data_IF_710997051852
#
_entry.id   IF_710997051852
#
_cell.length_a   1.000
_cell.length_b   1.000
_cell.length_c   1.000
_cell.angle_alpha   90.00
_cell.angle_beta   90.00
_cell.angle_gamma   90.00
#
_symmetry.space_group_name_H-M   'P 1'
#
loop_
_entity.id
_entity.type
_entity.pdbx_description
1 polymer ?
#
# COMPACT_ATOMS: atom_id res chain seq x y z
N UNK A 1 71.73 4.60 -7.92
CA UNK A 1 71.07 3.82 -8.15
C UNK A 1 70.52 2.95 -7.47
N UNK A 2 69.50 2.08 -7.11
CA UNK A 2 69.12 0.76 -6.49
C UNK A 2 68.03 1.52 -5.65
N UNK A 3 66.47 0.76 -5.66
CA UNK A 3 65.92 0.03 -4.68
C UNK A 3 64.88 0.20 -3.39
N UNK A 4 64.54 1.34 -3.99
CA UNK A 4 63.04 1.82 -2.69
C UNK A 4 61.72 2.24 -3.07
N UNK A 5 61.17 1.54 -4.54
CA UNK A 5 60.36 2.51 -5.40
C UNK A 5 59.21 1.51 -5.56
N UNK A 6 59.72 0.14 -5.02
CA UNK A 6 58.80 -1.15 -5.62
C UNK A 6 57.83 -1.69 -5.06
N UNK A 7 57.44 -1.61 -3.61
CA UNK A 7 56.65 -2.20 -2.54
C UNK A 7 55.17 -1.72 -2.33
N UNK A 8 54.52 -0.34 -2.92
CA UNK A 8 53.56 0.61 -3.11
C UNK A 8 52.47 0.10 -4.23
N UNK A 9 53.19 -0.38 -4.97
CA UNK A 9 51.75 -1.07 -6.01
C UNK A 9 50.72 -2.44 -6.16
N UNK A 10 51.67 -3.43 -5.44
CA UNK A 10 51.26 -4.60 -5.19
C UNK A 10 50.23 -4.22 -4.04
N UNK A 11 49.64 -3.79 -3.01
CA UNK A 11 48.61 -3.58 -2.09
C UNK A 11 46.93 -2.85 -2.44
N UNK A 12 47.15 -2.43 -3.88
CA UNK A 12 45.99 -1.91 -4.45
C UNK A 12 45.18 -2.82 -5.42
N UNK A 13 45.43 -3.67 -5.40
CA UNK A 13 45.16 -4.95 -6.33
C UNK A 13 44.06 -5.93 -5.58
N UNK A 14 43.49 -6.00 -4.27
CA UNK A 14 42.74 -6.34 -3.40
C UNK A 14 41.12 -6.30 -3.19
N UNK A 15 40.71 -5.46 -4.07
CA UNK A 15 39.44 -5.02 -3.90
C UNK A 15 38.47 -4.60 -4.87
N UNK A 16 38.65 -5.68 -5.57
CA UNK A 16 37.80 -6.10 -6.97
C UNK A 16 37.20 -6.91 -6.34
N UNK A 17 36.59 -7.36 -5.26
CA UNK A 17 35.73 -8.92 -4.97
C UNK A 17 34.19 -8.44 -6.31
N UNK A 18 34.20 -9.32 -7.25
CA UNK A 18 32.82 -9.35 -8.12
C UNK A 18 31.77 -9.27 -7.17
N UNK A 19 31.14 -8.19 -7.42
CA UNK A 19 29.96 -8.35 -6.71
C UNK A 19 29.31 -9.42 -7.19
N UNK A 20 29.22 -10.43 -6.21
CA UNK A 20 28.28 -11.64 -7.18
C UNK A 20 27.10 -10.60 -7.34
N UNK A 21 26.51 -10.32 -8.82
CA UNK A 21 25.19 -9.95 -9.25
C UNK A 21 24.16 -10.68 -8.67
N UNK A 22 23.71 -10.29 -7.57
CA UNK A 22 22.67 -11.13 -6.85
C UNK A 22 21.59 -10.93 -7.67
N UNK A 23 21.06 -12.18 -7.92
CA UNK A 23 19.90 -12.24 -9.07
C UNK A 23 18.78 -11.32 -8.94
N UNK A 24 18.11 -11.39 -9.74
CA UNK A 24 16.89 -10.16 -9.90
C UNK A 24 15.88 -10.51 -8.76
N UNK A 25 15.68 -9.70 -8.07
CA UNK A 25 15.04 -9.37 -6.60
C UNK A 25 13.99 -8.31 -6.36
N UNK A 26 13.05 -8.30 -5.98
CA UNK A 26 12.45 -7.47 -5.24
C UNK A 26 12.86 -6.83 -4.01
N UNK A 27 13.41 -5.47 -3.52
CA UNK A 27 13.32 -4.96 -2.14
C UNK A 27 12.34 -5.20 -1.17
N UNK A 28 12.70 -4.40 0.10
CA UNK A 28 11.25 -4.51 0.79
C UNK A 28 10.05 -4.07 -0.13
N UNK A 29 8.61 -4.61 0.32
CA UNK A 29 7.39 -4.44 0.03
C UNK A 29 6.71 -3.20 0.77
N UNK A 30 6.68 -2.00 0.59
CA UNK A 30 6.39 -0.86 1.04
C UNK A 30 4.62 -0.95 0.87
N UNK A 31 4.07 -1.06 2.09
CA UNK A 31 2.42 -0.80 2.17
C UNK A 31 1.74 0.37 1.96
N UNK A 32 1.71 0.69 0.71
CA UNK A 32 1.23 2.20 0.46
C UNK A 32 -0.21 2.14 1.07
N UNK A 33 -1.40 1.27 1.58
CA UNK A 33 -2.88 1.35 2.08
C UNK A 33 -3.72 1.22 0.87
N UNK A 34 -4.79 1.83 1.69
CA UNK A 34 -5.97 1.31 0.88
C UNK A 34 -5.88 2.56 -0.68
N UNK A 35 -6.41 1.81 -1.49
CA UNK A 35 -6.73 2.23 -3.36
C UNK A 35 -7.82 3.12 -3.02
N UNK A 36 -8.55 4.32 -4.00
CA UNK A 36 -9.35 5.29 -3.25
C UNK A 36 -10.37 4.11 -3.40
N UNK A 37 -11.00 3.99 -2.55
CA UNK A 37 -12.07 3.15 -2.40
C UNK A 37 -13.76 3.23 -3.38
N UNK A 38 -13.64 4.34 -3.75
CA UNK A 38 -14.65 5.10 -4.80
C UNK A 38 -14.24 4.26 -6.30
N UNK A 39 -13.15 3.98 -6.38
CA UNK A 39 -13.07 3.36 -7.71
C UNK A 39 -12.23 1.29 -7.76
N UNK A 40 -12.09 1.59 -6.22
CA UNK A 40 -11.32 0.21 -6.28
C UNK A 40 -11.52 -0.62 -4.94
N UNK A 41 -12.84 -0.23 -4.69
CA UNK A 41 -13.26 -0.77 -2.81
C UNK A 41 -12.77 -2.33 -2.59
N UNK A 42 -12.69 -2.26 -1.39
CA UNK A 42 -11.23 -3.42 -1.09
C UNK A 42 -9.74 -3.93 -1.74
N UNK A 43 -9.41 -2.95 -2.67
CA UNK A 43 -7.97 -3.26 -3.00
C UNK A 43 -7.20 -2.42 -2.15
N UNK A 44 -5.66 -3.15 -1.86
CA UNK A 44 -4.83 -2.37 -1.23
C UNK A 44 -3.86 -2.60 -1.80
N UNK A 45 -2.76 -1.27 -1.89
CA UNK A 45 -2.18 -1.78 -3.28
C UNK A 45 -0.39 -1.49 -2.47
N UNK A 46 0.64 -2.20 -2.95
CA UNK A 46 2.14 -2.28 -2.38
C UNK A 46 3.11 -2.28 -3.61
N UNK A 47 4.55 -1.85 -3.04
CA UNK A 47 5.82 -1.44 -3.78
C UNK A 47 6.69 -1.46 -3.84
N UNK A 48 7.10 -2.30 -4.40
CA UNK A 48 8.99 -3.05 -4.19
C UNK A 48 10.17 -2.18 -5.23
N UNK A 49 10.40 -2.03 -4.88
CA UNK A 49 11.92 -1.78 -6.27
C UNK A 49 12.56 -2.95 -6.96
N UNK A 50 12.94 -3.32 -7.81
CA UNK A 50 13.37 -4.42 -8.28
C UNK A 50 14.88 -4.19 -8.56
N UNK A 51 15.23 -4.91 -8.13
CA UNK A 51 17.02 -5.03 -7.89
C UNK A 51 17.58 -6.33 -9.31
N UNK A 52 19.41 -5.99 -9.17
CA UNK A 52 19.43 -7.40 -10.08
C UNK A 52 19.41 -7.33 -11.21
N UNK A 53 18.65 -6.34 -12.45
CA UNK A 53 18.66 -6.71 -13.88
C UNK A 53 19.58 -7.07 -14.01
N UNK A 54 19.67 -8.24 -14.93
CA UNK A 54 20.93 -8.89 -16.03
C UNK A 54 21.38 -7.61 -16.83
N UNK A 55 22.57 -7.76 -17.12
CA UNK A 55 22.74 -6.78 -18.93
C UNK A 55 21.72 -7.74 -20.04
N UNK A 56 20.93 -6.91 -20.91
CA UNK A 56 20.83 -7.23 -22.04
C UNK A 56 19.18 -7.25 -21.69
N UNK A 57 18.93 -7.64 -20.35
CA UNK A 57 17.48 -6.70 -19.94
C UNK A 57 17.22 -5.48 -19.85
N UNK A 58 15.81 -5.50 -20.28
CA UNK A 58 14.88 -3.82 -20.29
C UNK A 58 14.57 -3.73 -18.54
N UNK A 59 14.47 -2.79 -18.15
CA UNK A 59 13.98 -2.68 -16.85
C UNK A 59 12.12 -2.93 -17.01
N UNK A 60 11.87 -2.47 -17.63
CA UNK A 60 10.57 -3.06 -18.06
C UNK A 60 10.12 -4.25 -18.29
N UNK A 61 11.04 -5.23 -19.16
CA UNK A 61 10.63 -6.38 -19.82
C UNK A 61 11.36 -7.33 -18.02
N UNK A 62 11.79 -6.97 -16.86
CA UNK A 62 12.16 -7.72 -16.01
C UNK A 62 11.22 -7.64 -15.50
N UNK A 63 10.80 -6.47 -15.13
CA UNK A 63 9.75 -5.76 -13.65
C UNK A 63 8.15 -6.98 -14.40
N UNK A 64 8.14 -6.73 -16.14
CA UNK A 64 7.08 -7.14 -16.30
C UNK A 64 6.62 -8.87 -16.16
N UNK A 65 7.65 -9.73 -15.83
CA UNK A 65 8.02 -10.96 -15.99
C UNK A 65 8.43 -11.34 -14.34
N UNK A 66 8.48 -10.30 -13.63
CA UNK A 66 9.47 -10.76 -12.40
C UNK A 66 8.21 -11.11 -11.19
N UNK A 67 7.97 -12.52 -10.81
CA UNK A 67 6.74 -13.09 -9.62
C UNK A 67 7.02 -12.03 -8.27
N UNK A 68 5.91 -11.60 -7.50
CA UNK A 68 6.28 -11.31 -6.18
C UNK A 68 5.18 -11.66 -4.90
N UNK A 69 5.46 -11.92 -3.81
CA UNK A 69 4.36 -12.18 -3.30
C UNK A 69 4.30 -11.18 -1.92
N UNK A 70 2.75 -10.82 -1.99
CA UNK A 70 2.88 -9.58 -0.79
C UNK A 70 1.52 -9.89 0.00
N UNK A 71 1.48 -9.68 1.06
CA UNK A 71 0.78 -10.51 2.48
C UNK A 71 0.59 -11.97 2.34
N UNK A 72 0.91 -12.75 2.27
CA UNK A 72 1.21 -14.58 1.55
C UNK A 72 0.44 -14.43 0.67
N UNK A 73 -0.21 -13.64 -0.08
CA UNK A 73 -0.24 -13.84 -2.02
C UNK A 73 0.52 -13.83 -2.77
N UNK A 74 0.60 -14.56 -4.00
CA UNK A 74 1.81 -15.11 -5.00
C UNK A 74 1.39 -14.28 -6.29
N UNK A 75 2.26 -13.08 -6.81
CA UNK A 75 1.71 -12.24 -8.11
C UNK A 75 2.79 -13.23 -9.04
N UNK A 76 2.26 -13.44 -10.08
CA UNK A 76 3.36 -14.08 -11.17
C UNK A 76 4.06 -12.71 -11.73
N UNK A 77 3.42 -11.46 -11.76
CA UNK A 77 4.04 -10.22 -11.94
C UNK A 77 3.34 -9.27 -11.30
N UNK A 78 3.99 -7.96 -11.19
CA UNK A 78 3.26 -6.65 -10.90
C UNK A 78 2.24 -6.11 -11.59
N UNK A 79 0.85 -5.49 -11.12
CA UNK A 79 0.09 -4.92 -11.66
C UNK A 79 0.69 -3.96 -12.60
N UNK A 80 1.48 -2.94 -12.20
CA UNK A 80 2.42 -2.19 -12.58
C UNK A 80 3.66 -2.03 -12.22
N UNK A 81 4.63 -1.38 -13.45
CA UNK A 81 5.74 -1.28 -13.43
C UNK A 81 6.05 0.24 -13.84
N UNK A 82 6.63 0.74 -12.75
CA UNK A 82 6.24 2.27 -12.79
C UNK A 82 7.96 2.41 -13.09
N UNK A 83 8.21 3.36 -14.21
CA UNK A 83 9.90 3.75 -14.14
C UNK A 83 9.67 5.53 -13.61
N UNK A 84 10.61 5.47 -12.87
CA UNK A 84 10.80 6.64 -12.25
C UNK A 84 12.19 7.07 -12.58
N UNK A 85 12.77 8.74 -13.14
CA UNK A 85 13.55 9.01 -13.10
C UNK A 85 14.33 9.77 -12.05
N UNK A 86 13.80 9.36 -11.06
CA UNK A 86 15.06 9.81 -9.43
C UNK A 86 15.71 9.03 -9.73
N UNK A 87 16.91 10.06 -10.23
CA UNK A 87 18.87 9.65 -9.98
C UNK A 87 18.50 8.94 -8.47
N UNK A 88 18.95 7.47 -8.39
CA UNK A 88 18.33 6.92 -6.95
C UNK A 88 19.72 7.45 -6.53
N UNK A 89 19.81 8.11 -5.96
CA UNK A 89 21.47 8.89 -5.30
C UNK A 89 22.12 7.74 -4.68
N UNK A 90 21.60 6.86 -4.02
CA UNK A 90 22.67 5.39 -4.55
C UNK A 90 23.88 5.08 -5.12
N UNK A 91 23.41 5.37 -6.48
CA UNK A 91 24.52 5.34 -6.95
C UNK A 91 25.66 6.42 -7.83
N UNK A 92 24.72 7.88 -8.11
CA UNK A 92 25.55 8.79 -7.53
C UNK A 92 26.04 8.91 -6.11
N UNK A 93 25.83 8.54 -5.20
CA UNK A 93 26.36 8.79 -3.62
C UNK A 93 27.29 7.38 -3.60
N UNK A 94 27.41 6.55 -3.92
CA UNK A 94 28.61 5.57 -4.12
C UNK A 94 29.68 6.40 -4.90
N UNK A 95 29.62 6.77 -6.22
CA UNK A 95 30.45 7.64 -6.80
C UNK A 95 30.23 9.01 -6.26
N UNK A 96 29.88 9.41 -5.43
CA UNK A 96 30.21 11.11 -4.36
C UNK A 96 30.95 10.71 -3.50
N UNK A 97 30.60 9.51 -3.00
CA UNK A 97 31.42 9.14 -1.76
C UNK A 97 32.68 8.10 -2.00
N UNK A 98 32.90 7.64 -3.21
CA UNK A 98 34.14 7.33 -4.24
C UNK A 98 35.26 8.39 -4.42
N UNK A 99 34.50 9.58 -4.66
CA UNK A 99 35.39 10.60 -5.24
C UNK A 99 35.85 11.21 -4.09
N UNK A 100 34.72 11.65 -2.88
CA UNK A 100 34.98 12.08 -0.93
C UNK A 100 36.26 11.20 -0.68
N UNK A 101 36.19 9.43 -0.68
CA UNK A 101 37.13 8.72 -0.41
C UNK A 101 38.46 8.99 -1.19
N UNK A 102 38.47 9.19 -2.48
CA UNK A 102 39.57 9.42 -3.58
C UNK A 102 40.15 11.01 -3.32
N UNK A 103 39.44 11.54 -2.74
CA UNK A 103 39.96 12.76 -2.61
C UNK A 103 40.96 13.42 -1.39
N UNK A 104 40.01 12.41 -0.42
CA UNK A 104 40.51 12.52 1.00
C UNK A 104 41.80 11.62 1.05
N UNK A 105 41.75 10.67 -0.04
CA UNK A 105 43.04 9.87 -0.16
C UNK A 105 43.91 10.45 -0.86
N UNK A 106 43.61 11.39 -1.94
CA UNK A 106 44.97 12.11 -2.26
C UNK A 106 45.00 13.38 -1.35
N UNK A 107 43.91 13.94 -0.43
CA UNK A 107 44.59 14.85 0.53
C UNK A 107 45.75 14.47 1.62
N UNK A 108 45.42 12.92 2.05
CA UNK A 108 46.40 12.31 2.88
C UNK A 108 47.49 11.84 2.47
N UNK A 109 47.71 11.50 0.80
CA UNK A 109 48.46 10.93 0.26
C UNK A 109 49.90 12.68 0.01
N UNK A 110 49.15 13.97 -0.03
CA UNK A 110 49.59 15.02 -0.29
C UNK A 110 50.17 15.57 1.50
N UNK A 111 49.15 15.30 2.17
CA UNK A 111 49.90 15.55 3.71
C UNK A 111 51.48 14.58 4.32
N UNK A 112 51.26 13.34 3.49
CA UNK A 112 52.65 12.59 3.78
C UNK A 112 53.82 13.15 3.33
N UNK A 113 53.73 14.30 1.89
CA UNK A 113 54.48 14.74 1.50
C UNK A 113 55.02 16.29 2.18
N UNK A 114 54.35 16.56 2.85
CA UNK A 114 54.73 18.13 3.85
C UNK A 114 53.66 18.78 4.15
N UNK A 115 54.07 19.28 5.57
CA UNK A 115 53.59 20.53 6.69
C UNK A 115 52.38 20.18 7.37
N UNK A 116 51.85 19.04 8.60
CA UNK A 116 51.00 19.20 8.85
C UNK A 116 50.28 20.44 9.70
N UNK A 117 50.08 21.22 9.33
CA UNK A 117 48.64 22.07 10.46
C UNK A 117 47.91 22.77 9.79
N UNK A 118 47.30 21.90 9.11
CA UNK A 118 45.41 22.34 8.42
C UNK A 118 44.83 20.87 9.16
N UNK A 119 44.92 20.41 9.94
CA UNK A 119 43.97 19.03 10.55
C UNK A 119 42.87 19.68 11.44
N UNK A 120 42.81 19.88 12.21
CA UNK A 120 41.80 20.39 13.20
C UNK A 120 40.63 21.06 12.44
N UNK A 121 40.63 21.54 11.41
CA UNK A 121 39.08 22.30 10.74
C UNK A 121 38.41 21.01 9.98
N UNK A 122 38.94 20.12 9.36
CA UNK A 122 38.42 19.21 8.72
C UNK A 122 37.73 17.86 9.42
N UNK A 123 37.84 17.39 10.11
CA UNK A 123 37.75 16.10 11.01
C UNK A 123 36.99 16.32 11.74
N UNK A 124 36.11 17.28 11.76
CA UNK A 124 34.71 17.68 12.66
C UNK A 124 33.48 17.52 12.37
N UNK A 125 33.40 17.34 10.87
CA UNK A 125 32.27 17.16 10.12
C UNK A 125 31.28 15.44 10.79
N UNK A 126 31.11 15.87 11.79
CA UNK A 126 30.47 14.53 12.96
C UNK A 126 29.58 13.61 11.92
N UNK A 127 29.92 12.25 11.87
CA UNK A 127 29.23 10.46 11.91
C UNK A 127 27.57 11.12 11.67
N UNK A 128 27.07 11.65 12.27
CA UNK A 128 25.38 12.33 12.34
C UNK A 128 24.90 13.11 11.40
N UNK A 129 26.19 14.14 10.55
CA UNK A 129 25.70 14.76 9.09
C UNK A 129 25.72 14.07 8.14
N UNK A 130 26.51 12.74 8.08
CA UNK A 130 26.18 11.65 6.93
C UNK A 130 25.12 10.97 6.81
N UNK A 131 24.72 9.89 7.95
CA UNK A 131 23.23 9.37 8.30
C UNK A 131 22.71 10.63 8.46
N UNK A 132 22.13 11.68 8.83
CA UNK A 132 21.42 12.77 8.67
C UNK A 132 21.09 12.66 7.08
N UNK A 133 22.35 13.12 5.83
CA UNK A 133 22.31 13.03 4.79
C UNK A 133 21.74 11.84 4.19
N UNK A 134 21.64 10.94 4.73
CA UNK A 134 21.04 9.30 3.74
C UNK A 134 19.60 9.21 4.62
N UNK A 135 19.50 10.10 5.84
CA UNK A 135 17.82 9.84 5.86
C UNK A 135 16.71 10.75 4.94
N UNK A 136 17.59 11.86 4.63
CA UNK A 136 16.96 12.96 3.90
C UNK A 136 16.59 12.43 2.53
N UNK A 137 17.93 11.42 2.07
CA UNK A 137 17.85 11.01 0.61
C UNK A 137 16.95 10.27 0.40
N UNK A 138 16.65 9.29 0.83
CA UNK A 138 15.72 8.09 1.15
C UNK A 138 14.43 8.65 1.32
N UNK A 139 14.20 9.96 2.49
CA UNK A 139 12.83 10.55 2.53
C UNK A 139 12.35 11.31 0.89
N UNK A 140 13.72 11.93 0.24
CA UNK A 140 12.78 12.27 -1.01
C UNK A 140 12.72 11.46 -1.96
N UNK A 141 13.42 10.75 -2.13
CA UNK A 141 13.11 9.41 -3.00
C UNK A 141 12.07 8.74 -3.04
N UNK A 142 11.25 8.52 -1.42
CA UNK A 142 9.90 8.30 -1.28
C UNK A 142 8.95 9.14 -1.54
N UNK A 143 8.97 10.14 -1.63
CA UNK A 143 8.13 11.60 -1.92
C UNK A 143 8.09 10.96 -3.42
N UNK A 144 8.59 11.42 -4.22
CA UNK A 144 8.46 11.38 -6.31
C UNK A 144 8.41 9.92 -6.40
N UNK A 145 8.57 9.17 -5.48
CA UNK A 145 8.06 7.66 -5.48
C UNK A 145 6.47 7.53 -5.28
N UNK A 146 6.11 8.22 -3.86
CA UNK A 146 4.54 8.33 -3.78
C UNK A 146 4.07 9.23 -5.03
N UNK A 147 4.51 10.29 -5.73
CA UNK A 147 3.82 10.76 -6.50
C UNK A 147 4.05 10.32 -7.66
N UNK A 148 5.21 9.10 -8.41
CA UNK A 148 4.81 8.47 -9.13
C UNK A 148 3.41 7.00 -8.75
N UNK A 149 3.76 6.45 -7.38
CA UNK A 149 2.49 5.89 -7.19
C UNK A 149 1.42 6.44 -7.59
N UNK A 150 0.87 7.44 -7.12
CA UNK A 150 -0.71 8.27 -7.34
C UNK A 150 -0.88 8.61 -8.66
N UNK A 151 0.16 9.06 -9.61
CA UNK A 151 0.06 8.78 -11.11
C UNK A 151 -0.23 7.39 -11.46
N UNK A 152 0.53 6.64 -10.87
CA UNK A 152 0.08 5.04 -11.25
C UNK A 152 -1.46 4.50 -10.79
N UNK A 153 -1.32 4.90 -9.74
CA UNK A 153 -2.97 4.64 -9.01
C UNK A 153 -4.18 5.41 -10.00
N UNK A 154 -3.78 6.69 -10.31
CA UNK A 154 -4.54 7.23 -11.63
C UNK A 154 -5.04 6.91 -12.84
N UNK A 155 -3.79 6.85 -13.42
CA UNK A 155 -3.89 5.84 -14.53
C UNK A 155 -3.92 4.18 -15.03
N UNK A 156 -3.93 3.63 -13.62
CA UNK A 156 -5.12 2.39 -13.52
C UNK A 156 -6.05 2.29 -13.31
N UNK A 157 -6.35 3.62 -12.74
CA UNK A 157 -8.13 3.92 -12.51
C UNK A 157 -9.05 4.60 -13.62
N UNK A 158 -7.96 4.77 -14.50
CA UNK A 158 -9.01 5.31 -15.35
C UNK A 158 -10.90 4.85 -15.70
N UNK A 159 -11.55 4.89 -15.76
CA UNK A 159 -13.16 4.16 -16.18
C UNK A 159 -12.27 2.54 -16.51
N UNK A 160 -12.20 1.65 -15.76
CA UNK A 160 -12.48 0.32 -15.56
C UNK A 160 -13.38 0.12 -17.09
N UNK A 161 -13.19 -0.01 -18.48
CA UNK A 161 -14.05 -0.78 -19.52
C UNK A 161 -14.55 -2.19 -18.67
N UNK A 162 -15.31 -2.03 -18.00
CA UNK A 162 -15.66 -3.38 -18.22
C UNK A 162 -16.01 -4.36 -19.66
N UNK A 163 -15.48 -5.55 -19.30
CA UNK A 163 -16.02 -6.48 -20.56
C UNK A 163 -17.26 -6.67 -21.01
N UNK A 164 -17.84 -5.82 -21.81
CA UNK A 164 -19.47 -6.09 -22.46
C UNK A 164 -19.92 -7.17 -21.83
N UNK A 165 -20.63 -7.12 -20.51
CA UNK A 165 -21.00 -9.28 -19.76
C UNK A 165 -19.92 -9.84 -19.32
N UNK A 166 -19.22 -9.06 -18.34
CA UNK A 166 -18.37 -9.36 -17.50
C UNK A 166 -19.55 -8.73 -15.79
N UNK A 167 -19.78 -9.77 -15.04
CA UNK A 167 -20.45 -9.74 -13.26
C UNK A 167 -18.81 -8.20 -13.43
N UNK A 168 -20.56 -6.93 -12.88
CA UNK A 168 -19.87 -6.16 -12.15
C UNK A 168 -18.96 -6.59 -10.78
N UNK A 169 -17.61 -5.99 -11.34
CA UNK A 169 -16.40 -6.22 -10.13
C UNK A 169 -16.59 -6.04 -9.14
N UNK A 170 -18.13 -5.06 -8.88
CA UNK A 170 -18.39 -4.95 -7.57
C UNK A 170 -19.74 -4.87 -7.24
N UNK A 171 -20.79 -5.70 -8.14
CA UNK A 171 -21.82 -6.32 -8.08
C UNK A 171 -21.47 -7.17 -7.00
N UNK A 172 -22.30 -7.70 -6.02
CA UNK A 172 -22.27 -8.32 -4.71
C UNK A 172 -21.72 -9.69 -5.44
N UNK A 173 -20.77 -10.62 -5.26
CA UNK A 173 -20.41 -11.87 -5.63
C UNK A 173 -21.51 -12.59 -5.32
N UNK A 174 -21.85 -13.52 -6.28
CA UNK A 174 -22.66 -14.51 -5.94
C UNK A 174 -22.87 -14.97 -4.13
N UNK A 175 -23.25 -15.22 -3.62
CA UNK A 175 -23.60 -15.73 -1.99
C UNK A 175 -22.83 -17.09 -2.46
N UNK A 176 -21.59 -16.91 -1.72
CA UNK A 176 -20.39 -18.00 -1.30
C UNK A 176 -19.23 -18.29 -2.48
N UNK A 177 -19.20 -16.91 -3.08
CA UNK A 177 -18.02 -16.82 -3.79
C UNK A 177 -17.16 -16.37 -2.81
N UNK A 178 -15.68 -16.63 -2.76
CA UNK A 178 -14.18 -16.16 -2.37
C UNK A 178 -13.73 -14.48 -3.14
N UNK A 179 -14.50 -14.06 -2.47
CA UNK A 179 -14.39 -12.14 -3.55
C UNK A 179 -13.11 -11.95 -3.99
N UNK A 180 -12.33 -12.40 -2.24
CA UNK A 180 -10.79 -12.59 -2.49
C UNK A 180 -9.61 -13.43 -3.85
N UNK A 181 -10.34 -13.95 -3.67
CA UNK A 181 -9.48 -15.31 -4.39
C UNK A 181 -10.21 -14.75 -6.25
N UNK A 182 -11.55 -14.26 -6.53
CA UNK A 182 -11.81 -13.85 -7.95
C UNK A 182 -10.97 -12.64 -8.07
N UNK A 183 -10.89 -11.48 -7.17
CA UNK A 183 -10.31 -10.35 -7.31
C UNK A 183 -9.10 -10.59 -7.32
N UNK A 184 -7.96 -11.38 -6.69
CA UNK A 184 -6.66 -11.33 -7.87
C UNK A 184 -6.57 -12.59 -8.38
N UNK A 185 -7.40 -13.11 -8.97
CA UNK A 185 -7.47 -14.08 -10.22
C UNK A 185 -7.71 -13.31 -11.71
N UNK A 186 -8.59 -12.07 -11.30
CA UNK A 186 -8.97 -11.17 -12.09
C UNK A 186 -7.58 -10.04 -12.36
N UNK A 187 -6.96 -9.94 -11.12
CA UNK A 187 -5.97 -9.34 -11.24
C UNK A 187 -4.66 -9.69 -12.00
N UNK A 188 -4.28 -10.90 -11.33
CA UNK A 188 -3.68 -11.89 -12.00
C UNK A 188 -3.49 -12.15 -13.46
N UNK A 189 -4.72 -12.27 -14.32
CA UNK A 189 -5.10 -12.09 -15.67
C UNK A 189 -4.57 -10.96 -16.33
N UNK A 190 -4.34 -9.82 -15.90
CA UNK A 190 -4.29 -8.73 -16.42
C UNK A 190 -2.60 -8.53 -17.73
N UNK A 191 -2.55 -7.90 -17.78
CA UNK A 191 -1.21 -7.45 -18.95
C UNK A 191 -0.76 -6.75 -17.86
N UNK A 192 1.17 -6.98 -17.83
CA UNK A 192 1.13 -5.55 -16.98
C UNK A 192 0.90 -3.80 -17.43
N UNK A 193 1.01 -3.36 -17.21
CA UNK A 193 0.36 -1.99 -17.19
C UNK A 193 2.51 -1.09 -17.31
N UNK A 194 2.69 -0.84 -18.23
CA UNK A 194 4.07 0.24 -17.99
C UNK A 194 4.01 1.64 -18.18
N UNK A 195 4.33 2.01 -17.36
CA UNK A 195 4.29 3.28 -16.99
C UNK A 195 5.87 4.25 -17.09
N UNK A 196 5.76 4.50 -18.26
CA UNK A 196 7.34 5.71 -18.34
C UNK A 196 7.15 6.55 -17.76
N UNK A 197 8.01 7.81 -16.69
CA UNK A 197 8.36 8.95 -17.03
C UNK A 197 9.26 9.92 -17.55
N UNK A 198 10.35 8.94 -18.53
CA UNK A 198 10.53 9.35 -19.64
C UNK A 198 12.44 8.48 -19.83
N UNK A 199 13.47 9.14 -19.99
CA UNK A 199 14.34 8.15 -21.29
C UNK A 199 15.31 7.41 -20.06
N UNK A 200 15.70 7.30 -18.85
CA UNK A 200 16.56 6.97 -18.31
C UNK A 200 16.63 6.47 -17.07
N UNK A 201 15.68 6.00 -16.60
CA UNK A 201 15.91 5.39 -15.13
C UNK A 201 16.91 4.28 -14.43
N UNK A 202 17.05 4.33 -13.31
CA UNK A 202 18.12 3.54 -12.29
C UNK A 202 17.36 2.54 -11.80
N UNK A 203 16.28 3.02 -11.72
CA UNK A 203 15.28 1.71 -10.81
C UNK A 203 13.90 1.90 -11.50
N UNK A 204 13.17 0.50 -11.21
CA UNK A 204 11.96 0.15 -11.69
C UNK A 204 11.32 -0.08 -10.62
N UNK A 205 10.07 0.32 -10.48
CA UNK A 205 9.02 -0.11 -9.32
C UNK A 205 7.53 -1.12 -9.57
N UNK A 206 7.55 -2.16 -8.93
CA UNK A 206 6.32 -2.57 -8.78
C UNK A 206 5.52 -2.55 -8.34
N UNK A 207 4.26 -2.07 -8.78
CA UNK A 207 3.05 -2.51 -7.96
C UNK A 207 2.37 -3.33 -8.14
N UNK A 208 1.94 -3.88 -6.85
CA UNK A 208 0.75 -5.13 -6.89
C UNK A 208 -0.35 -4.63 -5.51
N UNK A 209 -1.52 -4.99 -5.97
CA UNK A 209 -2.74 -4.68 -5.91
C UNK A 209 -3.11 -6.15 -4.89
N UNK A 210 -4.01 -6.29 -3.93
CA UNK A 210 -3.98 -7.30 -2.89
C UNK A 210 -6.24 -7.02 -2.54
N UNK A 211 -6.58 -8.15 -2.89
CA UNK A 211 -7.51 -7.85 -1.79
C UNK A 211 -7.61 -7.94 -0.36
N UNK A 212 -8.35 -6.59 0.05
CA UNK A 212 -7.91 -6.33 1.82
C UNK A 212 -9.30 -5.92 2.04
N UNK A 213 -9.91 -6.73 3.15
CA UNK A 213 -11.51 -6.38 3.46
C UNK A 213 -11.22 -5.21 4.44
N UNK A 214 -10.05 -4.56 5.18
CA UNK A 214 -10.01 -3.21 5.42
C UNK A 214 -10.17 -2.09 4.52
N UNK A 215 -9.82 -2.33 2.99
CA UNK A 215 -9.63 -1.52 2.28
C UNK A 215 -11.35 -1.18 1.27
N UNK A 216 -12.40 -1.92 1.89
CA UNK A 216 -13.93 -2.11 1.23
C UNK A 216 -13.88 -0.76 1.92
N UNK A 217 -14.89 0.25 1.12
CA UNK A 217 -15.59 1.51 1.18
C UNK A 217 -16.32 1.11 2.97
N UNK A 218 -16.80 1.87 3.79
CA UNK A 218 -17.44 1.59 4.80
C UNK A 218 -18.93 1.49 4.20
N UNK A 219 -19.12 0.33 3.06
CA UNK A 219 -20.68 -0.03 3.03
C UNK A 219 -20.62 -1.01 4.09
N UNK A 220 -22.16 -0.84 4.59
CA UNK A 220 -22.55 -1.88 4.99
C UNK A 220 -22.69 -3.22 4.70
N UNK A 221 -21.27 -3.90 5.95
CA UNK A 221 -21.61 -4.93 5.66
C UNK A 221 -23.10 -5.79 6.12
N UNK A 222 -23.39 -6.54 5.17
CA UNK A 222 -24.45 -7.01 4.37
C UNK A 222 -24.39 -9.00 4.90
N UNK A 223 -23.99 -9.29 6.21
CA UNK A 223 -24.18 -10.54 6.52
C UNK A 223 -25.02 -11.48 6.75
N UNK A 224 -25.87 -11.87 6.29
CA UNK A 224 -26.76 -13.10 6.53
C UNK A 224 -26.66 -13.70 8.16
N UNK A 225 -27.79 -13.27 8.90
CA UNK A 225 -27.78 -14.05 10.61
C UNK A 225 -26.40 -13.19 10.97
N UNK A 226 -25.63 -12.32 11.03
CA UNK A 226 -25.26 -11.18 11.88
C UNK A 226 -25.84 -10.30 12.62
N UNK A 227 -25.84 -11.07 13.89
CA UNK A 227 -26.39 -10.50 15.16
C UNK A 227 -25.50 -9.16 15.98
N UNK A 228 -25.86 -7.85 16.04
CA UNK A 228 -25.07 -7.09 16.90
C UNK A 228 -24.06 -6.94 17.63
N UNK A 229 -23.83 -8.36 18.16
CA UNK A 229 -22.55 -8.61 18.94
C UNK A 229 -21.43 -9.38 18.90
N UNK A 230 -21.94 -10.34 17.46
CA UNK A 230 -21.09 -10.48 15.98
C UNK A 230 -20.56 -9.28 15.42
N UNK A 231 -21.61 -8.13 14.69
CA UNK A 231 -20.91 -7.26 14.43
C UNK A 231 -20.10 -6.04 15.10
N UNK A 232 -20.03 -5.85 16.65
CA UNK A 232 -19.44 -5.64 17.50
C UNK A 232 -17.82 -6.28 17.57
N UNK A 233 -18.08 -7.11 17.78
CA UNK A 233 -16.70 -8.12 17.89
C UNK A 233 -15.57 -8.22 16.69
N UNK A 234 -16.57 -7.68 15.46
CA UNK A 234 -16.17 -7.85 14.23
C UNK A 234 -15.00 -6.73 13.79
N UNK A 235 -15.82 -5.63 15.01
CA UNK A 235 -15.10 -4.66 14.80
C UNK A 235 -13.60 -4.19 15.68
N UNK A 236 -14.36 -4.81 16.72
CA UNK A 236 -12.95 -5.04 17.82
C UNK A 236 -12.07 -5.68 17.55
N UNK A 237 -12.07 -6.71 16.52
CA UNK A 237 -10.80 -7.63 16.37
C UNK A 237 -10.00 -6.61 15.49
N UNK A 238 -10.65 -5.30 14.68
CA UNK A 238 -9.69 -4.70 13.85
C UNK A 238 -9.58 -3.50 14.62
N UNK A 239 -9.21 -3.34 15.76
CA UNK A 239 -9.24 -2.20 16.65
C UNK A 239 -9.95 -0.72 16.12
N UNK A 240 -11.74 -1.17 15.76
CA UNK A 240 -12.50 -0.24 15.57
C UNK A 240 -13.63 -0.56 16.22
N UNK A 241 -14.50 0.35 16.47
CA UNK A 241 -15.43 -0.20 17.40
C UNK A 241 -17.32 0.32 16.75
N UNK A 242 -18.30 -0.37 16.67
CA UNK A 242 -19.35 0.21 15.70
C UNK A 242 -19.60 1.52 15.38
N UNK A 243 -20.36 1.84 14.63
CA UNK A 243 -20.50 3.68 14.63
C UNK A 243 -21.45 4.31 14.74
N UNK A 244 -21.76 4.40 15.80
CA UNK A 244 -22.69 5.73 16.17
C UNK A 244 -23.97 6.09 15.72
N UNK A 245 -25.49 6.28 15.89
CA UNK A 245 -25.96 6.54 15.07
C UNK A 245 -25.72 8.03 14.86
N UNK A 246 -24.85 9.11 15.12
CA UNK A 246 -24.63 9.96 14.56
C UNK A 246 -23.66 9.96 13.29
N UNK A 247 -22.47 9.04 13.76
CA UNK A 247 -22.20 8.55 12.25
C UNK A 247 -22.29 7.95 11.19
N UNK A 248 -23.50 7.21 11.48
CA UNK A 248 -24.49 6.33 10.23
C UNK A 248 -25.17 7.65 9.45
N UNK A 249 -25.90 8.57 10.52
CA UNK A 249 -26.92 9.04 10.25
C UNK A 249 -26.51 10.65 10.55
N UNK A 250 -26.18 10.95 9.39
CA UNK A 250 -25.44 12.63 9.02
C UNK A 250 -26.62 13.69 8.66
N UNK A 251 -26.82 14.98 9.29
CA UNK A 251 -28.02 15.41 8.91
C UNK A 251 -29.47 14.17 9.01
N UNK A 252 -29.85 13.70 8.96
CA UNK A 252 -30.91 12.89 9.26
C UNK A 252 -31.06 11.90 8.16
N UNK A 253 -30.00 11.84 7.17
CA UNK A 253 -29.53 10.91 6.29
C UNK A 253 -28.61 9.71 6.41
N UNK A 254 -28.79 8.76 6.20
CA UNK A 254 -27.62 7.41 6.03
C UNK A 254 -26.09 8.47 5.21
N UNK A 255 -25.00 8.06 6.02
CA UNK A 255 -23.84 8.98 5.08
C UNK A 255 -23.36 7.62 3.75
N UNK A 256 -24.31 6.54 3.91
CA UNK A 256 -23.55 5.17 2.99
C UNK A 256 -25.26 5.24 2.09
N UNK A 257 -25.98 6.13 1.90
CA UNK A 257 -27.33 5.76 0.72
C UNK A 257 -27.90 5.37 1.77
N UNK A 258 -29.44 5.05 1.14
CA UNK A 258 -30.59 3.90 1.67
C UNK A 258 -31.02 2.77 1.11
N UNK A 259 -30.25 1.43 1.67
CA UNK A 259 -30.73 0.41 0.67
C UNK A 259 -32.65 -0.08 1.07
N UNK A 260 -32.86 -0.15 -0.68
CA UNK A 260 -34.50 -0.86 -1.02
C UNK A 260 -34.98 -1.65 -0.42
N UNK A 261 -34.88 -1.92 0.82
CA UNK A 261 -35.57 -2.85 1.77
C UNK A 261 -35.52 -2.28 3.55
N UNK A 262 -36.23 -3.19 4.21
CA UNK A 262 -36.08 -2.92 5.67
C UNK A 262 -34.61 -3.21 6.34
N UNK A 263 -33.75 -2.12 6.80
CA UNK A 263 -32.58 -2.79 6.70
C UNK A 263 -32.17 -1.76 8.12
N UNK A 264 -31.71 -2.96 9.10
CA UNK A 264 -31.25 -2.12 10.35
C UNK A 264 -29.67 -2.46 10.94
N UNK A 265 -29.50 -1.56 10.91
CA UNK A 265 -28.08 -1.48 11.12
C UNK A 265 -27.65 -0.93 12.40
N UNK A 266 -26.44 -2.15 12.81
CA UNK A 266 -26.12 -2.24 14.13
C UNK A 266 -25.51 -0.76 14.61
N UNK A 267 -25.55 -0.30 15.69
CA UNK A 267 -24.68 0.88 16.27
C UNK A 267 -24.41 0.72 17.32
N UNK A 268 -23.14 1.64 17.41
CA UNK A 268 -22.32 1.82 18.58
C UNK A 268 -22.99 2.34 19.96
N UNK A 269 -23.38 3.03 19.81
CA UNK A 269 -24.17 4.01 20.98
C UNK A 269 -24.66 2.92 22.37
N UNK A 270 -24.82 2.02 21.86
CA UNK A 270 -25.39 1.08 23.19
C UNK A 270 -25.77 -0.70 22.88
N UNK A 271 -25.57 -1.33 23.55
CA UNK A 271 -25.41 -2.82 23.40
C UNK A 271 -27.21 -3.18 22.92
N UNK A 272 -27.22 -3.93 21.75
CA UNK A 272 -28.39 -4.05 20.97
C UNK A 272 -29.00 -2.95 20.46
N UNK A 273 -28.05 -2.33 20.17
CA UNK A 273 -28.89 -0.83 19.55
C UNK A 273 -28.97 -0.74 17.96
N UNK A 274 -29.96 -0.69 17.44
CA UNK A 274 -30.09 -0.71 15.97
C UNK A 274 -30.79 0.67 15.04
N UNK A 275 -30.33 1.07 14.37
CA UNK A 275 -30.53 2.22 13.40
C UNK A 275 -31.09 1.86 12.06
N UNK A 276 -32.48 2.25 11.84
CA UNK A 276 -33.14 1.59 10.17
C UNK A 276 -32.47 2.83 9.67
N UNK A 277 -31.82 2.33 8.29
CA UNK A 277 -31.39 2.66 6.84
C UNK A 277 -32.12 2.79 5.68
N UNK A 278 -33.16 1.65 5.67
CA UNK A 278 -33.67 1.43 4.68
C UNK A 278 -34.65 2.18 4.28
N UNK A 279 -35.31 2.15 3.05
CA UNK A 279 -36.29 2.97 2.13
C UNK A 279 -37.66 2.00 2.54
N UNK A 280 -38.14 1.15 2.88
CA UNK A 280 -39.17 0.28 3.03
C UNK A 280 -40.05 1.07 3.77
N UNK A 281 -39.95 1.59 4.83
CA UNK A 281 -40.54 2.25 5.79
C UNK A 281 -39.63 3.54 5.82
N UNK A 282 -39.64 4.89 5.27
CA UNK A 282 -39.19 5.92 5.18
C UNK A 282 -39.16 6.97 5.99
N UNK A 283 -40.04 6.88 6.86
CA UNK A 283 -40.48 7.05 8.20
C UNK A 283 -39.26 7.12 9.55
N UNK A 284 -39.08 6.22 9.23
CA UNK A 284 -37.90 5.23 10.53
C UNK A 284 -36.91 5.91 9.76
N UNK A 285 -35.77 6.08 8.72
CA UNK A 285 -35.07 6.22 8.46
C UNK A 285 -34.14 7.32 9.11
N UNK A 286 -33.06 6.98 9.38
CA UNK A 286 -32.11 7.36 11.01
C UNK A 286 -32.72 7.42 12.19
N UNK A 287 -33.84 6.46 12.16
CA UNK A 287 -33.99 6.14 13.88
C UNK A 287 -33.36 4.81 14.55
N UNK A 288 -33.50 4.93 15.72
CA UNK A 288 -33.21 3.36 16.55
C UNK A 288 -34.66 3.08 16.49
N UNK A 289 -34.28 1.85 16.60
CA UNK A 289 -35.76 0.49 17.25
C UNK A 289 -36.16 0.96 17.95
N UNK A 290 -35.30 1.36 19.40
CA UNK A 290 -36.07 1.85 20.09
C UNK A 290 -36.91 3.75 20.37
N UNK A 291 -36.54 4.44 19.42
CA UNK A 291 -37.29 5.06 19.07
C UNK A 291 -38.49 5.09 18.11
N UNK A 292 -38.76 4.00 17.36
CA UNK A 292 -39.80 3.41 16.57
C UNK A 292 -40.61 2.55 17.39
N UNK A 293 -39.78 1.84 18.34
CA UNK A 293 -41.27 0.70 18.58
C UNK A 293 -41.14 0.69 20.61
N UNK A 294 -40.48 2.00 20.90
CA UNK A 294 -40.31 2.42 22.48
C UNK A 294 -39.34 1.24 23.71
N UNK A 295 -38.74 0.43 22.36
CA UNK A 295 -37.81 -0.31 23.13
C UNK A 295 -36.60 -1.07 22.28
N UNK A 296 -35.78 -1.65 23.15
CA UNK A 296 -34.80 -2.34 22.38
C UNK A 296 -35.33 -3.56 21.46
N UNK A 297 -35.30 -4.05 20.65
CA UNK A 297 -35.43 -5.36 20.00
C UNK A 297 -35.30 -6.73 20.92
N UNK A 298 -36.25 -7.43 20.54
CA UNK A 298 -36.00 -8.73 21.42
C UNK A 298 -35.19 -9.80 21.11
N UNK A 299 -34.44 -9.11 19.71
CA UNK A 299 -33.52 -9.82 18.89
C UNK A 299 -32.15 -9.02 18.83
N UNK A 300 -31.57 -9.52 18.24
CA UNK A 300 -29.77 -8.82 18.23
C UNK A 300 -28.58 -9.11 18.93
N UNK A 301 -28.58 -9.66 20.22
CA UNK A 301 -28.04 -9.98 21.19
C UNK A 301 -27.58 -11.53 20.72
N UNK A 302 -28.72 -12.32 20.31
CA UNK A 302 -28.12 -13.75 20.01
C UNK A 302 -28.23 -14.22 18.71
N UNK A 303 -29.27 -13.20 17.88
CA UNK A 303 -29.90 -13.69 17.11
C UNK A 303 -30.12 -12.56 15.94
N UNK A 304 -29.72 -12.76 14.34
CA UNK A 304 -30.44 -11.24 14.17
C UNK A 304 -31.87 -11.32 14.01
N UNK A 305 -32.53 -10.07 13.35
CA UNK A 305 -33.81 -10.13 13.12
C UNK A 305 -34.00 -11.07 12.09
N UNK A 306 -35.55 -11.61 12.46
CA UNK A 306 -35.41 -12.98 11.47
C UNK A 306 -36.31 -13.25 10.26
N UNK A 307 -35.78 -13.90 9.74
CA UNK A 307 -35.53 -13.97 7.97
C UNK A 307 -36.82 -14.18 7.31
N UNK A 308 -38.58 -14.32 8.17
CA UNK A 308 -39.58 -14.20 7.75
C UNK A 308 -39.88 -12.51 7.51
N UNK A 309 -39.00 -12.02 8.22
CA UNK A 309 -39.58 -10.56 8.17
C UNK A 309 -38.89 -9.56 7.03
N UNK A 310 -38.02 -10.33 6.44
CA UNK A 310 -37.23 -9.93 5.03
C UNK A 310 -35.97 -8.74 5.33
N UNK A 311 -35.89 -8.68 6.80
CA UNK A 311 -35.36 -7.56 7.70
C UNK A 311 -33.50 -8.27 7.44
N UNK A 312 -33.05 -6.88 6.45
CA UNK A 312 -31.54 -7.36 6.59
C UNK A 312 -30.32 -6.46 7.59
N UNK A 313 -29.85 -7.36 8.18
CA UNK A 313 -28.68 -6.42 8.61
C UNK A 313 -27.73 -6.15 8.09
N UNK A 314 -27.21 -5.25 8.63
CA UNK A 314 -25.98 -4.06 7.99
C UNK A 314 -25.52 -3.55 9.52
N UNK A 315 -23.89 -3.19 9.15
CA UNK A 315 -23.36 -2.64 10.49
C UNK A 315 -22.15 -1.75 9.26
N UNK A 316 -21.61 -1.52 10.34
CA UNK A 316 -20.38 -0.42 10.20
C UNK A 316 -19.06 -0.23 11.16
N UNK A 317 -18.24 -0.66 10.41
CA UNK A 317 -17.42 -0.08 12.21
C UNK A 317 -16.39 1.66 11.93
N UNK A 318 -16.15 1.95 12.87
CA UNK A 318 -15.65 3.37 12.98
C UNK A 318 -14.36 3.46 13.80
N UNK A 319 -13.92 4.25 13.64
CA UNK A 319 -12.26 4.27 14.28
C UNK A 319 -12.92 4.94 15.90
#
# INVERSE_FOLDING_TARGET
MSLRVRSTIAALLLIAAPHAWAGQKWGDFKDNGCVNPEYAPGMRSYSAILWGIPNGYSWEQACATMPGTVGGHGFKHPAVCVNVESLNLYGVSAGIIAAWVALGAVSVALLAAGDGSVLEEFISASPDTVEGVVGLIEAANQEEARVGLLTAQRAIIRPWPLPAGGPPLFGAAPPGTDWKKAVNAALAARPVKQIRKGNGGLNMWGVFFAADDRCLPPAYHRKANFNWAASAKYCSDRGMKLCTQAQICRGGAPVMGTPAADVWLAAGDAPNRWVAIGTKFPDRVCKTHEQVAGKAPDWGLDRGPQPFTQEQTAFRCCP
#
